data_IF_173936803900
#
_entry.id   IF_173936803900
#
_cell.length_a   1.000
_cell.length_b   1.000
_cell.length_c   1.000
_cell.angle_alpha   90.00
_cell.angle_beta   90.00
_cell.angle_gamma   90.00
#
_symmetry.space_group_name_H-M   'P 1'
#
loop_
_entity.id
_entity.type
_entity.pdbx_description
1 polymer ?
#
# COMPACT_ATOMS: atom_id res chain seq x y z
N UNK A 1 -8.47 41.68 30.52
CA UNK A 1 -7.15 40.87 30.24
C UNK A 1 -7.06 39.77 30.50
N UNK A 2 -7.74 39.01 31.35
CA UNK A 2 -7.37 37.57 32.35
C UNK A 2 -8.12 36.11 30.93
N UNK A 3 -9.19 36.93 30.40
CA UNK A 3 -10.18 36.20 29.92
C UNK A 3 -9.13 35.99 28.32
N UNK A 4 -8.51 36.90 27.73
CA UNK A 4 -8.01 36.89 26.89
C UNK A 4 -6.42 35.99 26.33
N UNK A 5 -5.64 35.90 28.04
CA UNK A 5 -4.63 34.81 28.00
C UNK A 5 -5.14 33.55 28.60
N UNK A 6 -6.70 33.55 28.88
CA UNK A 6 -7.12 31.74 28.74
C UNK A 6 -7.49 30.98 27.45
N UNK A 7 -7.92 32.38 26.60
CA UNK A 7 -8.67 31.90 25.01
C UNK A 7 -7.13 31.92 24.32
N UNK A 8 -5.73 32.82 24.46
CA UNK A 8 -4.91 32.26 23.50
C UNK A 8 -4.41 30.69 24.10
N UNK A 9 -3.97 30.57 25.45
CA UNK A 9 -3.52 29.16 25.43
C UNK A 9 -4.66 28.24 25.47
N UNK A 10 -6.16 28.59 25.42
CA UNK A 10 -6.75 27.44 24.68
C UNK A 10 -6.70 27.23 23.20
N UNK A 11 -6.73 27.88 22.25
CA UNK A 11 -6.16 28.38 21.10
C UNK A 11 -4.89 27.69 20.56
N UNK A 12 -4.05 27.82 20.84
CA UNK A 12 -2.58 27.17 21.17
C UNK A 12 -2.91 25.36 21.17
N UNK A 13 -3.27 25.47 22.51
CA UNK A 13 -3.54 23.81 22.63
C UNK A 13 -4.54 23.03 21.91
N UNK A 14 -5.83 23.43 21.18
CA UNK A 14 -6.08 22.82 20.24
C UNK A 14 -5.47 22.82 18.88
N UNK A 15 -4.71 23.85 18.29
CA UNK A 15 -3.45 23.77 17.31
C UNK A 15 -2.79 23.07 17.40
N UNK A 16 -1.94 22.60 18.82
CA UNK A 16 -1.07 21.48 18.83
C UNK A 16 -1.31 20.15 18.96
N UNK A 17 -3.02 19.58 19.27
CA UNK A 17 -3.94 18.45 19.34
C UNK A 17 -3.83 18.43 17.57
N UNK A 18 -4.38 19.03 17.05
CA UNK A 18 -4.63 19.19 15.55
C UNK A 18 -3.28 19.42 14.18
N UNK A 19 -2.65 19.69 14.54
CA UNK A 19 -1.34 19.38 14.55
C UNK A 19 0.22 17.98 14.84
N UNK A 20 -0.81 17.82 16.06
CA UNK A 20 -0.16 16.56 16.17
C UNK A 20 -1.09 15.29 15.81
N UNK A 21 -1.96 15.17 16.03
CA UNK A 21 -2.98 14.41 14.68
C UNK A 21 -2.90 14.05 13.63
N UNK A 22 -2.92 15.26 12.91
CA UNK A 22 -2.58 14.93 11.15
C UNK A 22 -1.10 14.76 11.40
N UNK A 23 -0.03 15.06 12.17
CA UNK A 23 1.28 14.35 12.18
C UNK A 23 1.25 12.89 12.47
N UNK A 24 0.41 12.22 13.66
CA UNK A 24 -0.07 10.69 13.37
C UNK A 24 -0.50 10.07 12.51
N UNK A 25 -1.53 10.59 11.77
CA UNK A 25 -2.08 10.04 10.78
C UNK A 25 -1.03 9.85 9.70
N UNK A 26 -0.29 10.80 9.30
CA UNK A 26 0.43 10.40 8.25
C UNK A 26 1.46 9.71 8.20
N UNK A 27 2.07 9.48 9.91
CA UNK A 27 3.32 8.59 9.91
C UNK A 27 2.26 7.34 10.34
N UNK A 28 1.74 6.74 10.38
CA UNK A 28 1.10 5.89 10.55
C UNK A 28 0.47 4.79 9.58
N UNK A 29 0.11 5.86 8.19
CA UNK A 29 0.19 5.43 6.79
C UNK A 29 1.20 5.11 6.23
N UNK A 30 2.50 5.60 6.40
CA UNK A 30 4.06 4.64 5.76
C UNK A 30 4.14 4.16 6.81
N UNK A 31 4.26 4.37 7.67
CA UNK A 31 4.57 2.57 8.88
C UNK A 31 3.77 1.42 8.68
N UNK A 32 2.60 1.52 8.35
CA UNK A 32 1.82 0.59 8.29
C UNK A 32 1.85 0.39 7.07
N UNK A 33 2.02 0.96 5.85
CA UNK A 33 2.69 0.50 4.60
C UNK A 33 3.82 -0.33 4.44
N UNK A 34 4.91 -0.30 5.79
CA UNK A 34 6.48 -0.76 4.98
C UNK A 34 6.23 -2.25 5.57
N UNK A 35 5.35 -2.31 6.71
CA UNK A 35 5.40 -3.39 7.68
C UNK A 35 4.02 -4.56 7.07
N UNK A 36 2.71 -4.05 6.41
CA UNK A 36 1.79 -4.54 5.95
C UNK A 36 1.62 -5.02 4.45
N UNK A 37 2.27 -3.89 3.59
CA UNK A 37 1.78 -3.46 2.44
C UNK A 37 2.33 -4.66 1.63
N UNK A 38 3.40 -5.61 1.90
CA UNK A 38 4.04 -6.36 1.41
C UNK A 38 3.02 -7.76 1.30
N UNK A 39 3.17 -7.78 2.69
CA UNK A 39 2.05 -9.16 3.22
C UNK A 39 0.81 -9.25 2.24
N UNK A 40 0.24 -7.85 2.73
CA UNK A 40 -1.33 -7.58 1.78
C UNK A 40 -1.37 -7.78 0.26
N UNK A 41 0.37 -7.51 -0.42
CA UNK A 41 -0.22 -7.41 -1.62
C UNK A 41 0.34 -9.02 -2.40
N UNK A 42 1.36 -9.42 -1.48
CA UNK A 42 1.35 -10.91 -1.82
C UNK A 42 0.43 -12.23 -1.71
N UNK A 43 -0.52 -11.86 -0.70
CA UNK A 43 -1.84 -12.51 -0.52
C UNK A 43 -2.47 -12.26 -1.47
N UNK A 44 -3.13 -10.86 -2.11
CA UNK A 44 -3.62 -10.76 -3.04
C UNK A 44 -3.45 -11.43 -4.45
N UNK A 45 -1.86 -11.48 -4.63
CA UNK A 45 -1.58 -11.99 -5.72
C UNK A 45 -1.29 -13.78 -5.80
N UNK A 46 -1.38 -14.23 -4.22
CA UNK A 46 -2.09 -15.55 -4.44
C UNK A 46 -3.04 -15.62 -4.63
N UNK A 47 -4.28 -15.26 -4.47
CA UNK A 47 -5.54 -15.43 -4.65
C UNK A 47 -5.95 -15.42 -6.15
N UNK A 48 -5.48 -14.38 -6.55
CA UNK A 48 -5.37 -14.33 -8.22
C UNK A 48 -4.72 -14.75 -8.51
N UNK A 49 -3.87 -15.56 -8.49
CA UNK A 49 -2.96 -16.64 -9.20
C UNK A 49 -3.33 -18.03 -9.09
N UNK A 50 -4.17 -18.32 -7.63
CA UNK A 50 -4.51 -19.45 -7.82
C UNK A 50 -6.36 -19.39 -8.32
N UNK A 51 -7.26 -18.36 -8.43
CA UNK A 51 -8.57 -18.32 -8.50
C UNK A 51 -8.68 -17.64 -10.48
N UNK A 52 -7.73 -16.78 -10.72
CA UNK A 52 -7.96 -16.57 -11.86
C UNK A 52 -7.05 -17.38 -12.92
N UNK A 53 -5.67 -17.85 -13.07
CA UNK A 53 -4.54 -18.59 -13.53
C UNK A 53 -4.78 -20.12 -13.19
N UNK A 54 -5.66 -20.26 -11.82
CA UNK A 54 -5.65 -21.86 -11.99
C UNK A 54 -4.25 -22.51 -11.18
N UNK A 55 -3.45 -21.87 -11.23
CA UNK A 55 -1.92 -22.06 -10.71
C UNK A 55 -1.32 -21.81 -9.26
N UNK A 56 -0.20 -22.40 -8.89
CA UNK A 56 0.78 -22.49 -7.59
C UNK A 56 1.53 -21.21 -7.71
N UNK A 57 1.52 -20.62 -7.11
CA UNK A 57 2.83 -19.71 -6.62
C UNK A 57 3.75 -20.18 -6.50
N UNK A 58 4.98 -20.46 -6.98
CA UNK A 58 6.35 -21.14 -6.38
C UNK A 58 7.37 -19.92 -5.55
N UNK A 59 7.17 -18.70 -6.04
CA UNK A 59 8.01 -17.49 -5.64
C UNK A 59 7.07 -16.34 -5.75
N UNK A 60 7.16 -15.43 -4.69
CA UNK A 60 6.33 -13.91 -4.70
C UNK A 60 7.60 -12.95 -3.68
N UNK A 61 7.53 -11.97 -4.37
CA UNK A 61 8.10 -10.73 -3.78
C UNK A 61 7.21 -9.69 -4.68
N UNK A 62 6.55 -8.91 -3.54
CA UNK A 62 6.01 -7.15 -3.50
C UNK A 62 7.02 -6.43 -3.09
N UNK A 63 6.75 -5.49 -3.79
CA UNK A 63 7.09 -4.27 -3.16
C UNK A 63 6.25 -3.57 -1.98
N UNK A 64 6.66 -3.31 -0.79
CA UNK A 64 5.75 -2.49 0.69
C UNK A 64 5.28 -1.47 0.63
N UNK A 65 5.75 -0.54 -0.52
CA UNK A 65 5.10 0.70 -0.86
C UNK A 65 4.34 1.23 -2.14
N UNK A 66 3.68 1.34 -2.35
CA UNK A 66 3.00 2.27 -3.86
C UNK A 66 3.77 3.30 -3.72
N UNK A 67 4.61 3.83 -4.84
CA UNK A 67 5.27 4.82 -5.04
C UNK A 67 5.20 5.99 -6.09
N UNK A 68 3.86 5.25 -6.69
CA UNK A 68 3.77 6.05 -7.58
C UNK A 68 1.98 6.57 -7.39
N UNK A 69 1.18 5.79 -6.07
CA UNK A 69 0.31 6.75 -5.45
C UNK A 69 -1.07 6.60 -6.34
N UNK A 70 -0.79 5.16 -7.02
CA UNK A 70 -2.19 4.57 -7.80
C UNK A 70 -3.04 3.67 -7.48
N UNK A 71 -2.78 3.05 -6.05
CA UNK A 71 -3.10 2.14 -5.24
C UNK A 71 -2.85 0.38 -5.34
N UNK A 72 -1.53 0.51 -6.16
CA UNK A 72 -1.53 -0.79 -5.93
C UNK A 72 0.93 -0.73 -6.03
N UNK A 73 1.39 -1.86 -5.71
CA UNK A 73 2.13 -2.23 -6.02
C UNK A 73 2.38 -2.96 -6.92
N UNK A 74 4.03 -3.24 -7.15
CA UNK A 74 4.80 -4.08 -8.02
C UNK A 74 5.21 -4.62 -7.54
N UNK A 75 4.47 -6.30 -8.10
CA UNK A 75 4.66 -7.75 -7.53
C UNK A 75 5.42 -8.56 -8.67
N UNK A 76 6.62 -9.60 -8.14
CA UNK A 76 7.67 -9.93 -9.13
C UNK A 76 7.14 -11.69 -8.55
N UNK A 77 6.52 -12.26 -9.51
CA UNK A 77 6.07 -13.82 -9.16
C UNK A 77 6.72 -14.89 -9.87
N UNK A 78 6.92 -16.33 -9.92
CA UNK A 78 6.93 -17.60 -10.30
C UNK A 78 6.20 -18.32 -10.01
N UNK A 79 5.58 -19.22 -11.35
CA UNK A 79 4.80 -20.24 -11.03
C UNK A 79 5.25 -21.32 -10.95
N UNK A 80 4.40 -22.38 -10.21
CA UNK A 80 5.25 -23.96 -10.35
C UNK A 80 5.23 -24.13 -11.63
N UNK A 81 4.26 -23.86 -12.63
CA UNK A 81 4.76 -24.26 -14.08
C UNK A 81 5.93 -23.54 -14.91
N UNK A 82 5.98 -22.48 -14.37
CA UNK A 82 7.20 -22.10 -14.90
C UNK A 82 7.99 -21.45 -14.14
N UNK A 83 8.85 -22.54 -13.07
CA UNK A 83 9.42 -21.18 -12.10
C UNK A 83 10.88 -20.57 -12.24
N UNK A 84 11.23 -20.56 -13.73
CA UNK A 84 11.98 -19.91 -14.28
C UNK A 84 11.84 -18.74 -15.07
N UNK A 85 10.59 -18.36 -15.15
CA UNK A 85 10.10 -17.25 -15.67
C UNK A 85 8.96 -16.43 -14.85
N UNK A 86 10.02 -15.21 -14.51
CA UNK A 86 9.77 -14.63 -13.87
C UNK A 86 8.32 -13.26 -14.54
N UNK A 87 7.39 -13.42 -13.76
CA UNK A 87 5.92 -12.28 -14.28
C UNK A 87 6.14 -11.25 -13.36
N UNK A 88 5.69 -10.06 -13.88
CA UNK A 88 5.54 -8.78 -12.78
C UNK A 88 4.19 -8.51 -13.38
N UNK A 89 3.11 -8.27 -11.94
CA UNK A 89 1.98 -7.77 -12.31
C UNK A 89 1.86 -6.56 -10.99
N UNK A 90 0.34 -5.90 -11.13
CA UNK A 90 0.82 -5.31 -9.96
C UNK A 90 -0.04 -5.30 -9.07
N UNK A 91 -0.71 -5.39 -7.78
CA UNK A 91 -1.34 -5.90 -7.00
C UNK A 91 -1.76 -4.90 -6.27
N UNK A 92 -3.04 -4.72 -5.78
CA UNK A 92 -3.58 -3.52 -4.42
C UNK A 92 -2.78 -3.39 -3.16
N UNK A 93 -2.49 -2.19 -3.29
CA UNK A 93 -1.66 -1.29 -2.17
C UNK A 93 -2.16 -1.59 -0.59
N UNK A 94 -1.37 -1.94 0.48
CA UNK A 94 -1.75 -1.58 1.69
C UNK A 94 -2.62 -0.46 2.01
N UNK A 95 -3.80 -0.30 2.33
CA UNK A 95 -4.77 0.70 3.13
C UNK A 95 -5.87 1.73 2.34
N UNK A 96 -6.24 2.64 2.15
CA UNK A 96 -7.86 2.84 1.25
C UNK A 96 -7.74 2.60 0.45
N UNK A 97 -6.20 3.37 -0.20
CA UNK A 97 -6.39 3.60 -1.48
C UNK A 97 -6.08 1.72 -2.30
N UNK A 98 -6.04 1.06 -2.03
CA UNK A 98 -5.76 -0.32 -2.12
C UNK A 98 -7.20 -1.07 -1.46
N UNK A 99 -7.91 -0.74 -0.85
CA UNK A 99 -9.39 -1.17 -0.35
C UNK A 99 -10.09 -0.47 -1.47
N UNK A 100 -10.15 0.34 -2.18
CA UNK A 100 -10.88 0.48 -3.30
C UNK A 100 -10.40 0.05 -4.56
N UNK A 101 -9.52 -0.35 -4.94
CA UNK A 101 -8.82 -1.06 -5.62
C UNK A 101 -8.08 -2.34 -5.05
N UNK A 102 -9.52 -3.50 -5.67
CA UNK A 102 -9.55 -4.77 -5.37
C UNK A 102 -8.24 -5.71 -6.14
N UNK A 103 -7.61 -6.24 -6.03
CA UNK A 103 -6.88 -7.38 -6.53
C UNK A 103 -5.40 -6.80 -7.40
N UNK A 104 -5.29 -7.74 -8.09
CA UNK A 104 -3.75 -7.50 -9.20
C UNK A 104 -4.34 -7.38 -10.84
N UNK A 105 -3.88 -6.06 -11.56
CA UNK A 105 -3.78 -6.12 -12.60
C UNK A 105 -2.76 -6.37 -13.46
N UNK A 106 -2.37 -6.39 -14.93
CA UNK A 106 -1.88 -6.59 -15.49
C UNK A 106 -0.89 -5.36 -15.64
N UNK A 107 0.87 -5.50 -15.28
CA UNK A 107 1.63 -4.55 -15.51
C UNK A 107 1.18 -3.56 -16.69
N UNK A 108 0.89 -2.76 -17.03
CA UNK A 108 0.93 -2.25 -18.51
C UNK A 108 2.12 -1.64 -18.65
N UNK A 109 2.91 -2.24 -18.88
CA UNK A 109 4.26 -2.01 -19.46
C UNK A 109 3.98 -2.17 -20.80
N UNK A 110 3.70 -1.22 -21.41
CA UNK A 110 4.21 -0.39 -22.71
C UNK A 110 5.58 -0.88 -23.29
N UNK A 111 5.81 -2.38 -24.31
CA UNK A 111 7.58 -2.08 -24.29
C UNK A 111 8.15 -0.77 -24.67
N UNK A 112 8.72 -0.23 -24.08
CA UNK A 112 9.41 0.76 -24.62
C UNK A 112 10.56 0.48 -26.02
N UNK A 113 9.92 0.68 -27.10
CA UNK A 113 10.85 0.37 -28.26
C UNK A 113 11.51 0.89 -28.33
#
# INVERSE_FOLDING_TARGET
MKNLKIYVIATVFVLVLLVGTGVLLTSGKAVGQSLFGKSFAEKELRNYVSSVMRQQLNGVSCQPVDTDSNGYVSCDYTTVAEPETTHSIECSAWGLDGFLNRGCKARSILPVR
#
